data_IF_898278468567
#
_entry.id   IF_898278468567
#
_cell.length_a   1.000
_cell.length_b   1.000
_cell.length_c   1.000
_cell.angle_alpha   90.00
_cell.angle_beta   90.00
_cell.angle_gamma   90.00
#
_symmetry.space_group_name_H-M   'P 1'
#
loop_
_entity.id
_entity.type
_entity.pdbx_description
1 polymer ?
#
# COMPACT_ATOMS: atom_id res chain seq x y z
N UNK A 1 -8.75 -9.05 -19.23
CA UNK A 1 -7.78 -8.66 -19.79
C UNK A 1 -6.49 -7.88 -18.78
N UNK A 2 -7.65 -7.00 -18.89
CA UNK A 2 -6.74 -5.92 -17.88
C UNK A 2 -6.60 -6.42 -16.47
N UNK A 3 -4.94 -5.82 -16.25
CA UNK A 3 -4.35 -5.49 -14.73
C UNK A 3 -4.10 -7.21 -14.26
N UNK A 4 -4.07 -8.09 -14.85
CA UNK A 4 -3.47 -9.32 -14.51
C UNK A 4 -2.59 -9.07 -13.48
N UNK A 5 -1.90 -7.95 -13.29
CA UNK A 5 -1.01 -8.09 -11.90
C UNK A 5 -2.03 -7.54 -11.05
N UNK A 6 -2.84 -6.63 -11.73
CA UNK A 6 -3.63 -6.20 -10.08
C UNK A 6 -4.23 -7.38 -9.27
N UNK A 7 -4.95 -8.27 -10.31
CA UNK A 7 -5.56 -9.54 -9.98
C UNK A 7 -4.41 -10.35 -9.01
N UNK A 8 -4.03 -11.09 -10.00
CA UNK A 8 -2.66 -11.92 -8.88
C UNK A 8 -2.09 -11.00 -7.60
N UNK A 9 -1.99 -9.84 -7.69
CA UNK A 9 -1.59 -9.18 -6.10
C UNK A 9 -3.12 -9.72 -5.01
N UNK A 10 -4.23 -8.96 -5.65
CA UNK A 10 -5.60 -9.66 -4.86
C UNK A 10 -5.68 -11.10 -4.41
N UNK A 11 -5.01 -12.06 -5.13
CA UNK A 11 -5.00 -13.44 -5.03
C UNK A 11 -3.84 -14.18 -4.14
N UNK A 12 -3.28 -12.86 -3.75
CA UNK A 12 -2.11 -13.21 -2.70
C UNK A 12 -0.91 -13.72 -3.21
N UNK A 13 -0.52 -13.52 -4.72
CA UNK A 13 0.24 -13.64 -5.47
C UNK A 13 1.92 -12.95 -4.41
N UNK A 14 2.57 -13.53 -3.50
CA UNK A 14 3.69 -12.51 -3.14
C UNK A 14 4.75 -11.92 -3.84
N UNK A 15 5.18 -12.29 -5.26
CA UNK A 15 6.13 -11.57 -6.49
C UNK A 15 5.62 -10.78 -6.79
N UNK A 16 4.11 -10.81 -7.35
CA UNK A 16 2.79 -10.07 -8.10
C UNK A 16 2.67 -8.33 -7.27
N UNK A 17 2.81 -8.54 -5.43
CA UNK A 17 2.86 -7.64 -4.82
C UNK A 17 4.36 -6.88 -4.76
N UNK A 18 5.50 -7.75 -4.35
CA UNK A 18 6.50 -7.07 -4.61
C UNK A 18 6.98 -6.46 -6.41
N UNK A 19 6.28 -6.98 -7.31
CA UNK A 19 6.30 -6.38 -8.72
C UNK A 19 5.64 -4.85 -8.79
N UNK A 20 4.19 -4.77 -8.43
CA UNK A 20 3.75 -3.76 -7.98
C UNK A 20 4.22 -2.73 -6.94
N UNK A 21 5.02 -3.14 -5.98
CA UNK A 21 5.65 -1.76 -5.18
C UNK A 21 6.74 -1.34 -5.76
N UNK A 22 6.75 -1.77 -7.02
CA UNK A 22 8.46 -1.72 -7.47
C UNK A 22 8.09 -0.65 -8.97
N UNK A 23 6.93 -1.18 -9.06
CA UNK A 23 6.20 -0.86 -10.38
C UNK A 23 6.20 1.16 -11.18
N UNK A 24 6.93 1.10 -11.87
CA UNK A 24 6.69 2.32 -12.81
C UNK A 24 5.25 3.42 -12.56
N UNK A 25 4.18 2.64 -12.78
CA UNK A 25 2.51 2.86 -12.50
C UNK A 25 2.24 3.18 -11.23
N UNK A 26 2.05 4.50 -10.71
CA UNK A 26 1.39 4.51 -8.91
C UNK A 26 0.07 4.23 -8.31
N UNK A 27 -0.62 3.84 -9.36
CA UNK A 27 -1.60 3.24 -9.42
C UNK A 27 -1.26 1.57 -9.02
N UNK A 28 -0.32 0.61 -9.47
CA UNK A 28 -0.25 -0.48 -9.29
C UNK A 28 0.80 -0.72 -8.03
N UNK A 29 1.65 0.54 -7.29
CA UNK A 29 1.99 0.88 -6.19
C UNK A 29 1.07 0.83 -5.00
N UNK A 30 0.35 1.66 -5.13
CA UNK A 30 -0.80 1.64 -4.14
C UNK A 30 -1.65 0.57 -4.11
N UNK A 31 -2.08 -0.10 -5.11
CA UNK A 31 -2.64 -1.28 -5.19
C UNK A 31 -1.82 -2.76 -4.47
N UNK A 32 -0.78 -2.72 -4.69
CA UNK A 32 0.21 -3.24 -3.63
C UNK A 32 0.45 -3.08 -2.24
N UNK A 33 0.70 -2.02 -1.83
CA UNK A 33 0.56 -1.60 -0.54
C UNK A 33 -0.59 -1.71 0.15
N UNK A 34 -1.76 -1.63 -0.53
CA UNK A 34 -2.99 -1.97 0.07
C UNK A 34 -3.41 -3.51 0.32
N UNK A 35 -3.08 -4.13 -0.52
CA UNK A 35 -2.86 -5.70 -0.24
C UNK A 35 -2.32 -6.32 0.37
N UNK A 36 -0.85 -5.78 0.78
CA UNK A 36 -0.26 -6.15 1.09
C UNK A 36 -0.66 -5.63 3.16
N UNK A 37 -1.40 -4.73 2.77
CA UNK A 37 -1.99 -4.53 4.56
C UNK A 37 -3.38 -5.28 4.60
N UNK A 38 -3.98 -5.39 3.64
CA UNK A 38 -4.86 -6.46 3.85
C UNK A 38 -4.97 -7.67 4.04
N UNK A 39 -3.47 -8.07 3.41
CA UNK A 39 -3.22 -9.51 3.40
C UNK A 39 -2.19 -9.53 4.98
N UNK A 40 -1.73 -8.62 5.53
CA UNK A 40 -1.08 -9.25 6.65
C UNK A 40 0.26 -9.40 6.32
N UNK A 41 0.76 -8.37 5.36
CA UNK A 41 2.14 -9.39 5.08
C UNK A 41 3.05 -7.94 5.29
N UNK A 42 4.07 -8.65 6.20
CA UNK A 42 4.99 -8.08 7.80
C UNK A 42 6.43 -8.84 6.94
N UNK A 43 6.44 -9.14 6.39
CA UNK A 43 8.03 -10.10 6.03
C UNK A 43 8.63 -8.75 5.19
N UNK A 44 10.54 -8.96 5.61
CA UNK A 44 10.86 -8.04 5.74
C UNK A 44 11.38 -7.15 4.18
N UNK A 45 11.04 -8.40 3.37
CA UNK A 45 11.14 -7.73 2.14
C UNK A 45 9.77 -6.70 1.25
N UNK A 46 8.90 -7.00 1.65
CA UNK A 46 7.76 -6.24 1.75
C UNK A 46 7.78 -5.00 2.38
N UNK A 47 7.94 -4.67 3.76
CA UNK A 47 8.17 -3.83 4.35
C UNK A 47 8.88 -2.65 4.06
N UNK A 48 10.28 -3.25 4.01
CA UNK A 48 11.34 -2.22 3.45
C UNK A 48 10.81 -1.56 2.11
N UNK A 49 10.24 -2.23 1.06
CA UNK A 49 9.85 -1.57 0.04
C UNK A 49 8.79 -0.78 0.48
N UNK A 50 7.75 -1.03 1.16
CA UNK A 50 6.81 -0.21 1.47
C UNK A 50 7.68 1.05 2.38
N UNK A 51 8.46 0.98 3.35
CA UNK A 51 9.35 2.28 4.15
C UNK A 51 9.59 3.09 3.06
N UNK A 52 10.24 2.44 1.74
CA UNK A 52 10.67 3.27 1.07
C UNK A 52 9.58 4.39 -0.36
N UNK A 53 8.16 3.84 -0.25
CA UNK A 53 7.70 4.49 -0.96
C UNK A 53 6.64 5.91 0.11
N UNK A 54 7.08 5.61 1.80
CA UNK A 54 7.07 6.88 2.57
C UNK A 54 7.08 8.37 2.03
N UNK A 55 7.98 8.42 0.70
CA UNK A 55 8.38 9.66 0.28
C UNK A 55 7.97 9.75 -1.08
N UNK A 56 6.83 9.05 -1.57
CA UNK A 56 6.48 9.26 -2.70
C UNK A 56 5.14 9.81 -2.73
N UNK A 57 5.07 11.23 -3.17
CA UNK A 57 4.40 11.90 -3.38
C UNK A 57 3.48 12.01 -4.54
N UNK A 58 3.79 11.35 -5.32
CA UNK A 58 2.75 10.70 -6.65
C UNK A 58 1.24 10.53 -6.25
N UNK A 59 -0.10 11.66 -6.53
CA UNK A 59 -1.22 11.11 -6.33
C UNK A 59 -1.88 10.94 -6.97
N UNK A 60 -3.37 10.09 -6.95
CA UNK A 60 -4.21 9.23 -7.80
C UNK A 60 -5.52 9.34 -6.60
N UNK A 61 -6.85 10.80 -6.64
CA UNK A 61 -7.80 10.38 -6.60
C UNK A 61 -7.73 10.70 -5.30
N UNK A 62 -6.97 11.95 -5.36
CA UNK A 62 -7.02 12.61 -3.67
C UNK A 62 -6.01 11.67 -2.65
N UNK A 63 -5.17 11.01 -3.25
CA UNK A 63 -4.49 10.36 -1.89
C UNK A 63 -2.91 10.17 -2.93
N UNK A 64 -2.32 9.79 -1.65
CA UNK A 64 -0.53 9.90 -2.52
C UNK A 64 -0.05 8.48 -2.66
N UNK A 65 0.89 7.68 -3.05
CA UNK A 65 1.42 6.95 -2.61
C UNK A 65 2.06 6.73 -1.25
N UNK A 66 2.78 8.07 -0.98
CA UNK A 66 2.91 7.99 0.56
C UNK A 66 2.11 7.86 1.44
N UNK A 67 0.07 8.59 0.96
CA UNK A 67 -0.43 8.22 2.28
C UNK A 67 -0.56 6.74 2.46
N UNK A 68 -1.02 5.99 1.40
CA UNK A 68 -1.10 4.66 1.59
C UNK A 68 0.35 3.66 2.01
N UNK A 69 1.17 4.25 1.59
CA UNK A 69 2.83 3.88 2.10
C UNK A 69 2.44 4.04 3.99
N UNK A 70 2.19 5.08 4.43
CA UNK A 70 2.43 5.54 6.32
C UNK A 70 1.44 4.82 6.32
N UNK A 71 0.10 4.77 6.10
CA UNK A 71 -1.17 4.46 6.98
C UNK A 71 -0.85 2.75 6.86
N UNK A 72 -0.66 1.68 5.94
CA UNK A 72 -0.30 0.51 5.51
C UNK A 72 1.09 0.43 6.65
N UNK A 73 1.96 0.64 6.87
CA UNK A 73 3.06 0.42 7.89
C UNK A 73 2.35 0.32 9.77
N UNK A 74 1.43 1.48 9.80
CA UNK A 74 0.56 1.73 10.69
C UNK A 74 -0.32 0.50 10.95
N UNK A 75 -1.01 0.08 10.17
CA UNK A 75 -2.42 -1.19 10.38
C UNK A 75 -1.32 -2.24 10.10
N UNK A 76 -0.05 -2.16 9.86
CA UNK A 76 0.62 -3.86 9.95
C UNK A 76 1.64 -3.86 11.77
N UNK A 77 1.13 -2.51 11.72
CA UNK A 77 1.89 -2.56 13.52
C UNK A 77 3.68 -2.12 13.30
N UNK A 78 3.99 -1.78 12.02
CA UNK A 78 5.59 -1.66 12.13
C UNK A 78 5.84 -0.14 12.80
N UNK A 79 4.98 0.82 12.22
CA UNK A 79 5.82 2.62 12.41
C UNK A 79 4.33 3.14 12.80
N UNK A 80 3.87 3.73 13.82
CA UNK A 80 2.61 4.06 14.36
C UNK A 80 2.51 5.72 13.55
N UNK A 81 1.67 5.83 12.90
CA UNK A 81 1.17 7.20 12.81
C UNK A 81 1.03 8.49 13.39
N UNK A 82 1.69 8.68 13.48
CA UNK A 82 1.07 9.69 14.60
C UNK A 82 0.93 11.83 14.66
N UNK A 83 0.46 11.66 13.31
CA UNK A 83 0.43 13.25 12.34
C UNK A 83 -1.50 13.33 12.66
N UNK A 84 -0.96 14.41 11.29
CA UNK A 84 -2.97 15.19 11.69
C UNK A 84 -3.29 14.86 10.39
N UNK A 85 -2.43 14.23 9.70
CA UNK A 85 -2.98 14.25 7.88
C UNK A 85 -4.45 13.04 7.75
N UNK A 86 -5.53 13.72 7.48
CA UNK A 86 -6.84 13.39 7.53
C UNK A 86 -6.61 12.15 6.08
N UNK A 87 -6.16 12.26 5.23
CA UNK A 87 -6.02 11.20 4.58
C UNK A 87 -5.74 10.13 5.16
N UNK A 88 -4.47 10.00 5.99
CA UNK A 88 -3.85 8.95 6.49
C UNK A 88 -5.19 8.31 7.04
N UNK A 89 -5.36 9.44 8.18
CA UNK A 89 -6.17 8.74 9.33
C UNK A 89 -7.46 8.13 8.52
N UNK A 90 -7.90 8.12 7.48
CA UNK A 90 -8.64 7.78 6.99
C UNK A 90 -8.27 6.49 6.30
N UNK A 91 -7.29 6.49 5.97
CA UNK A 91 -6.74 5.11 4.96
C UNK A 91 -6.98 4.12 6.78
N UNK A 92 -6.18 4.27 7.57
CA UNK A 92 -5.94 3.53 9.12
C UNK A 92 -7.31 3.30 9.25
N UNK A 93 -7.99 4.27 9.34
CA UNK A 93 -9.70 3.75 10.45
C UNK A 93 -10.17 2.56 9.21
N UNK A 94 -10.04 2.30 7.92
CA UNK A 94 -11.47 1.86 7.25
C UNK A 94 -10.40 0.59 6.74
N UNK A 95 -8.94 0.57 6.74
CA UNK A 95 -7.70 -0.51 6.54
C UNK A 95 -7.56 -0.76 5.43
N UNK A 96 -8.38 0.19 3.95
CA UNK A 96 -7.91 -0.46 2.74
C UNK A 96 -9.23 -0.73 2.77
N UNK A 97 -10.52 -1.11 3.37
CA UNK A 97 -11.69 -2.12 2.87
C UNK A 97 -11.79 -1.88 1.74
N UNK A 98 -12.64 -0.41 1.49
CA UNK A 98 -12.86 -0.63 -0.18
C UNK A 98 -11.78 -0.89 -1.32
N UNK A 99 -11.00 -1.94 -0.89
CA UNK A 99 -10.12 -2.68 -1.80
C UNK A 99 -10.54 -4.32 -1.90
N UNK A 100 -11.08 -4.57 -0.53
CA UNK A 100 -11.15 -6.17 -0.15
C UNK A 100 -12.23 -6.27 -1.16
#
# INVERSE_FOLDING_TARGET
MANSLIDEMRNGNSNAIVAGLLHHGAIYRMNAIAFSSLQRRSNKEIVEKIKALRTDHFGIDGYSVSDFAIAALDILGIEKYTGTNQNIKRLIDCRFNFMA
#
